data_IF_895508848414
#
_entry.id   IF_895508848414
#
_cell.length_a   1.000
_cell.length_b   1.000
_cell.length_c   1.000
_cell.angle_alpha   90.00
_cell.angle_beta   90.00
_cell.angle_gamma   90.00
#
_symmetry.space_group_name_H-M   'P 1'
#
loop_
_entity.id
_entity.type
_entity.pdbx_description
1 polymer ?
#
# COMPACT_ATOMS: atom_id res chain seq x y z
N UNK A 1 42.04 15.69 9.59
CA UNK A 1 41.36 14.28 9.97
C UNK A 1 40.06 14.36 10.22
N UNK A 2 39.96 14.54 11.79
CA UNK A 2 39.06 14.51 12.60
C UNK A 2 37.67 15.58 11.95
N UNK A 3 38.11 16.74 11.61
CA UNK A 3 36.52 17.54 10.99
C UNK A 3 36.10 17.23 9.49
N UNK A 4 36.99 16.42 9.26
CA UNK A 4 36.57 15.68 7.68
C UNK A 4 35.50 14.23 8.31
N UNK A 5 36.21 13.30 8.69
CA UNK A 5 34.97 12.46 9.45
C UNK A 5 33.89 13.34 10.34
N UNK A 6 34.19 14.21 10.78
CA UNK A 6 32.70 14.85 11.53
C UNK A 6 31.91 15.07 10.15
N UNK A 7 32.39 16.15 8.45
CA UNK A 7 31.61 16.14 8.04
C UNK A 7 31.02 15.48 7.26
N UNK A 8 31.49 13.83 6.98
CA UNK A 8 30.96 12.50 6.62
C UNK A 8 29.84 12.00 7.51
N UNK A 9 30.25 11.67 8.31
CA UNK A 9 29.00 11.48 9.33
C UNK A 9 27.40 11.94 9.27
N UNK A 10 27.92 13.90 9.82
CA UNK A 10 26.64 14.24 9.55
C UNK A 10 26.20 14.77 8.14
N UNK A 11 26.95 14.67 7.28
CA UNK A 11 26.44 14.29 5.84
C UNK A 11 25.29 12.88 5.48
N UNK A 12 26.29 11.70 6.12
CA UNK A 12 24.94 10.43 5.98
C UNK A 12 24.26 10.45 7.21
N UNK A 13 23.72 11.40 7.72
CA UNK A 13 22.66 11.75 8.50
C UNK A 13 21.66 12.08 7.91
N UNK A 14 22.09 12.89 7.18
CA UNK A 14 20.88 13.79 6.51
C UNK A 14 20.18 12.57 5.70
N UNK A 15 21.01 11.69 4.66
CA UNK A 15 20.20 11.05 4.12
C UNK A 15 19.53 9.57 4.79
N UNK A 16 19.46 9.72 5.91
CA UNK A 16 17.80 8.85 6.96
C UNK A 16 16.56 9.31 6.35
N UNK A 17 16.01 10.91 6.11
CA UNK A 17 15.23 11.28 5.99
C UNK A 17 14.13 11.31 4.40
N UNK A 18 14.34 10.25 4.00
CA UNK A 18 13.89 10.23 2.59
C UNK A 18 13.07 8.98 2.35
N UNK A 19 13.06 8.52 3.36
CA UNK A 19 11.63 7.50 3.73
C UNK A 19 10.11 7.94 4.59
N UNK A 20 9.87 8.99 3.34
CA UNK A 20 8.73 9.53 3.99
C UNK A 20 7.37 8.54 3.05
N UNK A 21 6.55 8.00 3.81
CA UNK A 21 5.92 6.92 3.36
C UNK A 21 5.03 7.66 2.24
N UNK A 22 4.08 6.87 1.61
CA UNK A 22 3.67 7.43 0.39
C UNK A 22 2.47 8.92 0.76
N UNK A 23 2.41 8.81 1.34
CA UNK A 23 0.80 8.84 2.08
C UNK A 23 0.95 10.13 3.46
N UNK A 24 2.03 9.38 4.10
CA UNK A 24 2.96 10.51 5.16
C UNK A 24 2.70 12.14 5.23
N UNK A 25 2.19 12.63 3.80
CA UNK A 25 2.20 13.86 4.35
C UNK A 25 0.32 14.34 4.15
N UNK A 26 -0.32 13.36 3.79
CA UNK A 26 -2.19 13.76 3.63
C UNK A 26 -1.99 13.19 5.22
N UNK A 27 -1.87 12.14 5.91
CA UNK A 27 -1.77 11.67 7.27
C UNK A 27 -1.33 12.43 8.31
N UNK A 28 -0.11 13.17 8.17
CA UNK A 28 0.40 13.87 8.90
C UNK A 28 -0.18 15.25 8.93
N UNK A 29 -1.10 15.84 8.00
CA UNK A 29 -1.98 16.83 7.76
C UNK A 29 -3.36 16.32 8.81
N UNK A 30 -3.91 15.00 8.31
CA UNK A 30 -5.22 15.54 9.19
C UNK A 30 -5.17 14.10 10.45
N UNK A 31 -4.30 13.35 11.13
CA UNK A 31 -3.85 12.90 12.12
C UNK A 31 -4.56 13.30 13.12
N UNK A 32 -4.42 14.81 13.09
CA UNK A 32 -5.24 15.41 14.11
C UNK A 32 -6.77 16.24 14.83
N UNK A 33 -7.07 15.83 12.76
CA UNK A 33 -8.40 16.26 12.86
C UNK A 33 -9.22 15.33 13.02
N UNK A 34 -10.02 15.74 14.19
CA UNK A 34 -11.35 14.86 15.13
C UNK A 34 -12.33 14.31 14.04
N UNK A 35 -12.54 14.78 12.52
CA UNK A 35 -13.26 14.85 11.65
C UNK A 35 -12.94 13.65 10.94
N UNK A 36 -12.20 13.01 11.39
CA UNK A 36 -11.34 11.53 10.56
C UNK A 36 -11.34 10.54 11.83
N UNK A 37 -11.49 9.31 11.27
CA UNK A 37 -11.50 7.97 11.81
C UNK A 37 -10.05 7.83 11.54
N UNK A 38 -9.04 7.35 12.24
CA UNK A 38 -8.36 6.76 12.10
C UNK A 38 -7.21 5.48 12.90
N UNK A 39 -6.68 4.57 11.90
CA UNK A 39 -6.23 3.61 12.64
C UNK A 39 -5.05 3.08 11.74
N UNK A 40 -3.88 2.94 12.89
CA UNK A 40 -2.42 2.56 12.82
C UNK A 40 -2.31 1.13 13.53
N UNK A 41 -1.82 0.27 12.30
CA UNK A 41 -1.54 -1.17 12.67
C UNK A 41 0.20 -1.08 12.54
N UNK A 42 0.73 -1.91 13.87
CA UNK A 42 2.28 -2.14 13.48
C UNK A 42 2.32 -3.48 13.49
N UNK A 43 3.32 -3.72 13.17
CA UNK A 43 4.16 -5.28 12.88
C UNK A 43 4.18 -6.24 13.70
N UNK A 44 4.02 -5.10 15.57
CA UNK A 44 3.89 -6.04 16.21
C UNK A 44 2.63 -6.62 16.60
N UNK A 45 1.02 -5.95 16.34
CA UNK A 45 -0.30 -6.23 16.46
C UNK A 45 -0.27 -7.47 15.35
N UNK A 46 0.04 -7.04 13.88
CA UNK A 46 0.41 -8.31 13.00
C UNK A 46 0.88 -9.72 13.34
N UNK A 47 2.15 -9.67 14.01
CA UNK A 47 2.76 -10.96 15.14
C UNK A 47 1.51 -11.76 15.88
N UNK A 48 0.96 -10.54 16.88
CA UNK A 48 0.38 -10.86 17.59
C UNK A 48 -1.08 -12.07 17.15
N UNK A 49 -2.14 -11.31 15.89
CA UNK A 49 -3.15 -11.96 15.32
C UNK A 49 -2.05 -13.22 14.66
N UNK A 50 -0.95 -13.45 14.32
CA UNK A 50 -0.38 -14.85 13.57
C UNK A 50 -0.18 -16.22 13.92
N UNK A 51 -0.59 -15.59 15.70
CA UNK A 51 0.03 -16.25 17.17
C UNK A 51 -1.33 -16.88 17.12
N UNK A 52 -2.13 -16.87 16.75
CA UNK A 52 -3.60 -17.49 17.44
C UNK A 52 -4.15 -18.15 17.07
N UNK A 53 -4.37 -18.07 15.75
CA UNK A 53 -5.61 -19.72 14.70
C UNK A 53 -4.76 -19.61 13.41
N UNK A 54 -4.15 -21.31 13.10
CA UNK A 54 -3.71 -21.56 11.65
C UNK A 54 -4.43 -22.99 11.90
N UNK A 55 -5.41 -23.17 11.51
CA UNK A 55 -6.38 -24.41 11.66
C UNK A 55 -6.20 -24.99 9.61
N UNK A 56 -6.33 -24.35 8.68
CA UNK A 56 -6.34 -24.43 7.49
C UNK A 56 -4.68 -24.52 7.07
N UNK A 57 -4.32 -25.05 5.46
CA UNK A 57 -3.34 -24.71 4.94
C UNK A 57 -3.59 -23.18 4.29
N UNK A 58 -4.92 -22.59 3.66
CA UNK A 58 -5.07 -21.58 3.37
C UNK A 58 -5.22 -19.97 4.50
N UNK A 59 -5.05 -21.02 5.60
CA UNK A 59 -4.68 -19.70 6.66
C UNK A 59 -3.26 -19.59 6.87
N UNK A 60 -2.33 -21.00 6.41
CA UNK A 60 -0.68 -20.40 6.67
C UNK A 60 -0.28 -19.37 5.57
N UNK A 61 -0.52 -19.12 4.62
CA UNK A 61 -0.31 -18.82 3.57
C UNK A 61 -0.76 -16.99 3.89
N UNK A 62 -1.94 -16.84 4.61
CA UNK A 62 -2.63 -15.51 4.75
C UNK A 62 -1.74 -15.02 6.06
N UNK A 63 -1.18 -16.17 6.71
CA UNK A 63 -0.42 -15.76 8.22
C UNK A 63 0.92 -15.47 7.72
N UNK A 64 1.39 -16.03 6.62
CA UNK A 64 2.65 -15.49 6.39
C UNK A 64 2.72 -14.28 5.88
N UNK A 65 1.78 -13.94 4.58
CA UNK A 65 1.68 -12.97 4.46
C UNK A 65 1.25 -11.35 5.16
N UNK A 66 0.76 -11.82 6.15
CA UNK A 66 0.50 -11.06 7.32
C UNK A 66 1.91 -10.42 7.74
N UNK A 67 2.66 -12.01 8.47
CA UNK A 67 3.90 -11.44 8.64
C UNK A 67 5.26 -10.95 8.23
N UNK A 68 4.98 -10.83 6.81
CA UNK A 68 5.41 -9.92 5.94
C UNK A 68 5.35 -8.22 5.95
N UNK A 69 4.04 -7.89 6.25
CA UNK A 69 3.45 -6.04 6.67
C UNK A 69 4.58 -6.00 7.80
N UNK A 70 4.70 -4.24 7.58
CA UNK A 70 5.75 -3.71 8.46
C UNK A 70 4.56 -2.98 9.12
N UNK A 71 3.43 -2.23 8.43
CA UNK A 71 1.98 -1.80 8.79
C UNK A 71 0.84 -1.65 7.94
N UNK A 72 -0.11 -0.88 8.79
CA UNK A 72 -1.04 -0.50 7.76
C UNK A 72 -2.07 0.53 8.11
N UNK A 73 -1.87 1.67 7.68
CA UNK A 73 -2.36 3.19 8.03
C UNK A 73 -3.83 3.75 7.44
N UNK A 74 -4.86 3.84 7.51
CA UNK A 74 -6.28 4.38 7.52
C UNK A 74 -6.37 5.26 7.93
N UNK A 75 -6.93 6.25 7.54
CA UNK A 75 -7.90 7.74 7.36
C UNK A 75 -8.86 7.69 6.05
N UNK A 76 -9.89 7.59 7.22
CA UNK A 76 -11.03 8.02 6.72
C UNK A 76 -12.00 8.86 7.54
N UNK A 77 -13.06 9.22 6.61
CA UNK A 77 -13.99 10.44 6.90
C UNK A 77 -15.12 10.12 6.30
N UNK A 78 -16.30 10.02 6.94
CA UNK A 78 -17.63 9.63 6.81
C UNK A 78 -18.20 11.45 6.78
N UNK A 79 -19.50 11.35 5.84
CA UNK A 79 -20.07 12.71 6.03
C UNK A 79 -19.32 14.02 5.18
N UNK A 80 -18.31 13.24 4.56
CA UNK A 80 -17.54 14.26 3.80
C UNK A 80 -18.05 15.08 2.47
N UNK A 81 -19.00 15.78 2.96
CA UNK A 81 -18.91 16.88 1.78
C UNK A 81 -18.37 17.48 0.50
N UNK A 82 -17.11 17.57 1.16
CA UNK A 82 -15.87 17.29 0.54
C UNK A 82 -14.87 16.70 -0.26
N UNK A 83 -15.32 15.24 -0.31
CA UNK A 83 -14.95 13.87 -0.49
C UNK A 83 -14.21 14.05 -1.75
N UNK A 84 -14.71 14.38 -2.33
CA UNK A 84 -14.19 15.12 -4.07
C UNK A 84 -12.90 15.30 -3.84
N UNK A 85 -13.04 16.87 -3.03
CA UNK A 85 -11.59 17.26 -2.96
C UNK A 85 -10.64 16.87 -1.85
N UNK A 86 -11.31 15.73 -1.34
CA UNK A 86 -9.82 15.03 -0.61
C UNK A 86 -9.52 14.32 -1.26
N UNK A 87 -9.90 13.49 -2.05
CA UNK A 87 -9.68 12.48 -3.28
C UNK A 87 -8.59 13.17 -3.90
N UNK A 88 -9.03 14.32 -4.71
CA UNK A 88 -8.04 14.91 -5.28
C UNK A 88 -6.70 15.54 -4.96
N UNK A 89 -6.74 15.61 -3.40
CA UNK A 89 -5.73 16.63 -2.51
C UNK A 89 -4.69 15.14 -2.16
N UNK A 90 -5.48 14.43 -1.92
CA UNK A 90 -4.99 12.77 -1.19
C UNK A 90 -3.97 12.69 -2.67
N UNK A 91 -4.41 12.62 -4.31
CA UNK A 91 -3.64 12.48 -5.39
C UNK A 91 -2.22 13.11 -5.25
N UNK A 92 -2.70 14.21 -5.46
CA UNK A 92 -1.52 15.03 -5.45
C UNK A 92 -0.70 15.69 -4.65
N UNK A 93 -0.49 14.81 -3.53
CA UNK A 93 0.56 14.21 -2.30
C UNK A 93 1.06 13.16 -2.28
N UNK A 94 0.50 12.81 -3.41
CA UNK A 94 1.40 11.37 -3.60
C UNK A 94 2.57 11.33 -4.56
N UNK A 95 4.05 11.04 -3.96
CA UNK A 95 4.98 10.80 -4.81
C UNK A 95 4.80 10.05 -6.32
N UNK A 96 5.63 10.73 -7.45
CA UNK A 96 5.86 10.29 -8.55
C UNK A 96 6.50 8.75 -8.79
N UNK A 97 6.84 7.99 -7.76
CA UNK A 97 7.42 6.99 -7.81
C UNK A 97 6.46 5.51 -7.10
N UNK A 98 4.82 6.31 -7.48
CA UNK A 98 3.94 5.48 -7.47
C UNK A 98 3.55 4.90 -8.47
N UNK A 99 3.15 3.94 -9.36
CA UNK A 99 2.78 3.25 -10.45
C UNK A 99 0.97 3.36 -10.18
N UNK A 100 0.21 3.04 -10.94
CA UNK A 100 -1.11 2.95 -10.84
C UNK A 100 -1.46 1.50 -11.66
N UNK A 101 -2.19 0.79 -10.16
CA UNK A 101 -2.24 -0.78 -10.80
C UNK A 101 -3.47 -1.02 -11.05
N UNK A 102 -4.76 -0.36 -10.89
CA UNK A 102 -6.21 -0.28 -11.02
C UNK A 102 -6.77 0.34 -10.34
N UNK A 103 -8.22 1.18 -11.43
CA UNK A 103 -9.18 2.03 -10.93
C UNK A 103 -10.46 1.63 -10.83
N UNK A 104 -10.98 1.26 -10.17
CA UNK A 104 -12.18 1.38 -9.58
C UNK A 104 -13.37 2.43 -9.80
N UNK A 105 -13.96 2.76 -10.73
CA UNK A 105 -15.22 3.47 -10.98
C UNK A 105 -16.87 2.90 -10.93
N UNK A 106 -17.07 3.02 -9.79
CA UNK A 106 -18.84 3.14 -9.59
C UNK A 106 -19.42 4.49 -10.01
N UNK A 107 -21.04 4.36 -9.72
CA UNK A 107 -21.82 5.43 -9.57
C UNK A 107 -21.62 6.10 -7.98
N UNK A 108 -21.52 5.73 -6.91
CA UNK A 108 -21.35 6.27 -5.59
C UNK A 108 -19.57 6.25 -5.04
N UNK A 109 -18.62 5.84 -5.94
CA UNK A 109 -17.19 5.93 -5.60
C UNK A 109 -16.53 5.51 -6.83
N UNK A 110 -15.11 6.16 -6.61
CA UNK A 110 -14.21 5.88 -6.88
C UNK A 110 -13.25 5.74 -6.18
N UNK A 111 -11.93 4.61 -6.32
CA UNK A 111 -11.09 3.96 -6.12
C UNK A 111 -10.10 3.96 -6.89
N UNK A 112 -8.44 4.29 -6.49
CA UNK A 112 -7.80 3.86 -6.92
C UNK A 112 -6.87 3.16 -6.24
N UNK A 113 -6.00 1.85 -6.93
CA UNK A 113 -4.98 1.10 -6.02
C UNK A 113 -3.45 1.92 -6.92
N UNK A 114 -2.24 2.14 -6.01
CA UNK A 114 -1.21 2.38 -6.54
C UNK A 114 -0.01 1.25 -5.57
N UNK A 115 0.81 1.07 -6.32
CA UNK A 115 2.50 0.75 -5.62
C UNK A 115 3.58 1.48 -5.57
N UNK A 116 3.85 0.95 -4.43
CA UNK A 116 5.56 1.75 -4.67
C UNK A 116 6.44 0.24 -4.90
N UNK A 117 7.21 0.45 -5.64
CA UNK A 117 8.30 -1.09 -5.41
C UNK A 117 9.61 -0.46 -5.30
N UNK A 118 10.27 -1.52 -4.70
CA UNK A 118 11.86 -1.22 -4.06
C UNK A 118 12.31 -2.68 -4.05
N UNK A 119 13.85 -2.49 -5.14
CA UNK A 119 14.40 -3.63 -5.14
C UNK A 119 13.97 -5.46 -5.65
N UNK A 120 12.80 -4.47 -6.60
CA UNK A 120 12.15 -5.31 -6.77
C UNK A 120 10.97 -6.26 -6.77
N UNK A 121 10.95 -5.50 -5.15
CA UNK A 121 9.24 -5.85 -4.48
C UNK A 121 8.58 -4.99 -4.27
N UNK A 122 7.50 -5.25 -3.92
CA UNK A 122 6.32 -4.41 -3.69
C UNK A 122 6.29 -3.78 -2.33
N UNK A 123 6.89 -2.42 -1.47
CA UNK A 123 6.99 -1.80 -0.48
C UNK A 123 5.92 -1.40 -0.32
N UNK A 124 5.22 -0.98 -0.41
CA UNK A 124 4.03 -0.63 -0.20
C UNK A 124 2.62 -0.47 -1.05
N UNK A 125 1.70 -0.52 -0.81
CA UNK A 125 0.28 -0.43 -1.22
C UNK A 125 -0.46 0.72 -1.14
N UNK A 126 -0.83 1.61 -1.68
CA UNK A 126 -2.08 2.50 -1.55
C UNK A 126 -3.49 2.21 -1.92
N UNK A 127 -4.52 2.60 -1.41
CA UNK A 127 -5.61 2.83 -2.28
C UNK A 127 -6.45 4.40 -1.41
N UNK A 128 -6.67 5.23 -2.58
CA UNK A 128 -7.64 6.41 -1.81
C UNK A 128 -9.04 5.85 -2.55
N UNK A 129 -9.58 5.82 -2.10
CA UNK A 129 -11.09 6.37 -2.41
C UNK A 129 -11.86 7.10 -2.15
N UNK A 130 -12.89 7.82 -2.85
CA UNK A 130 -13.75 9.06 -2.50
C UNK A 130 -15.07 8.54 -3.05
N UNK A 131 -15.97 8.70 -1.89
CA UNK A 131 -17.20 8.77 -3.01
C UNK A 131 -18.35 9.76 -3.25
N UNK A 132 -19.68 10.27 -2.52
CA UNK A 132 -20.12 11.09 -3.18
C UNK A 132 -19.93 11.76 -1.07
N UNK A 133 -19.89 11.20 -0.15
CA UNK A 133 -20.55 11.86 1.39
C UNK A 133 -19.38 11.06 2.25
N UNK A 134 -18.19 10.12 1.58
CA UNK A 134 -17.11 9.16 2.05
C UNK A 134 -15.75 9.48 1.52
N UNK A 135 -14.46 9.64 2.12
CA UNK A 135 -13.50 9.27 1.70
C UNK A 135 -12.59 8.45 2.77
N UNK A 136 -11.66 7.72 1.99
CA UNK A 136 -10.94 6.91 2.49
C UNK A 136 -9.49 6.79 1.71
N UNK A 137 -8.20 6.98 2.74
CA UNK A 137 -6.90 6.61 2.28
C UNK A 137 -7.03 5.54 3.30
N UNK A 138 -6.21 4.60 2.52
CA UNK A 138 -5.17 3.49 3.33
C UNK A 138 -3.90 3.41 2.70
N UNK A 139 -2.92 3.15 3.50
CA UNK A 139 -1.44 2.29 3.01
C UNK A 139 -1.13 0.95 3.82
N UNK A 140 -0.20 0.33 3.27
CA UNK A 140 -0.57 -0.86 3.72
C UNK A 140 1.45 -0.82 3.23
N UNK A 141 2.44 -1.18 4.02
CA UNK A 141 3.73 -0.80 4.11
C UNK A 141 4.24 -2.54 4.72
N UNK A 142 5.46 -2.81 3.62
CA UNK A 142 6.29 -3.87 4.10
C UNK A 142 6.75 -5.12 2.86
N UNK A 143 6.93 -6.27 2.97
CA UNK A 143 7.49 -6.92 1.88
C UNK A 143 6.39 -7.81 1.18
N UNK A 144 4.92 -6.76 0.51
CA UNK A 144 3.85 -7.10 -0.20
C UNK A 144 3.91 -8.07 -1.36
N UNK A 145 2.88 -9.02 -1.42
CA UNK A 145 2.62 -9.97 -2.66
C UNK A 145 0.91 -9.67 -2.51
N UNK A 146 0.77 -9.18 -4.21
CA UNK A 146 -0.62 -8.90 -4.32
C UNK A 146 -1.23 -9.56 -4.54
N UNK A 147 -1.06 -11.25 -4.70
CA UNK A 147 -1.80 -12.56 -4.71
C UNK A 147 -2.11 -12.64 -3.22
N UNK A 148 -1.59 -12.31 -2.47
CA UNK A 148 -1.55 -12.82 -0.76
C UNK A 148 -2.75 -11.77 -0.71
N UNK A 149 -2.03 -10.68 -0.84
CA UNK A 149 -3.28 -9.03 -0.61
C UNK A 149 -4.68 -9.60 -0.93
N UNK A 150 -4.81 -9.80 -2.08
CA UNK A 150 -6.05 -10.05 -2.93
C UNK A 150 -6.76 -11.32 -2.27
N UNK A 151 -6.22 -12.58 -1.44
CA UNK A 151 -6.60 -13.45 -0.65
C UNK A 151 -7.42 -12.73 0.77
N UNK A 152 -6.32 -12.25 1.46
CA UNK A 152 -6.66 -11.77 2.71
C UNK A 152 -8.10 -10.74 2.46
N UNK A 153 -8.48 -9.94 1.35
CA UNK A 153 -9.54 -9.44 1.07
C UNK A 153 -10.70 -9.92 0.58
N UNK A 154 -10.33 -11.16 0.08
CA UNK A 154 -12.04 -12.10 0.08
C UNK A 154 -12.28 -12.99 1.16
N UNK A 155 -11.30 -12.81 1.91
CA UNK A 155 -11.44 -13.63 3.56
C UNK A 155 -12.29 -12.38 4.33
N UNK A 156 -11.83 -10.63 4.56
CA UNK A 156 -12.22 -10.27 5.03
C UNK A 156 -13.54 -9.41 4.53
N UNK A 157 -14.34 -9.93 3.25
CA UNK A 157 -15.09 -9.31 2.68
C UNK A 157 -14.83 -7.95 2.08
N UNK A 158 -13.52 -7.67 1.61
CA UNK A 158 -13.19 -6.07 1.26
C UNK A 158 -13.60 -5.57 -0.26
N UNK A 159 -14.68 -5.32 0.12
CA UNK A 159 -14.95 -4.95 -2.07
C UNK A 159 -13.51 -4.30 -2.75
N UNK A 160 -12.90 -4.46 -3.57
CA UNK A 160 -12.26 -4.37 -4.66
C UNK A 160 -11.14 -4.82 -4.64
N UNK A 161 -10.82 -5.87 -3.56
CA UNK A 161 -9.26 -6.51 -3.69
C UNK A 161 -9.69 -7.83 -4.28
N UNK A 162 -10.45 -8.23 -4.77
CA UNK A 162 -10.44 -9.45 -5.10
C UNK A 162 -10.18 -8.96 -6.30
N UNK A 163 -9.86 -8.11 -7.54
CA UNK A 163 -9.67 -7.94 -8.49
C UNK A 163 -7.82 -8.28 -8.93
N UNK A 164 -7.15 -7.65 -7.36
CA UNK A 164 -5.46 -7.61 -7.79
C UNK A 164 -4.88 -8.85 -7.77
N UNK A 165 -5.67 -10.15 -7.84
CA UNK A 165 -5.43 -11.33 -7.93
C UNK A 165 -5.02 -11.69 -9.51
N UNK A 166 -5.67 -10.71 -10.52
CA UNK A 166 -5.51 -10.81 -11.98
C UNK A 166 -3.99 -10.20 -12.00
N UNK A 167 -3.77 -8.83 -11.75
CA UNK A 167 -2.38 -8.55 -11.73
C UNK A 167 -1.42 -9.01 -11.19
N UNK A 168 -1.11 -9.48 -10.67
CA UNK A 168 -0.23 -10.59 -9.93
C UNK A 168 0.29 -11.59 -11.29
N UNK A 169 -0.68 -11.95 -12.42
CA UNK A 169 -0.18 -13.48 -12.93
C UNK A 169 0.25 -12.78 -14.11
N UNK A 170 0.11 -11.29 -14.70
CA UNK A 170 0.42 -10.88 -16.00
C UNK A 170 1.95 -10.36 -15.77
N UNK A 171 2.68 -10.05 -14.67
CA UNK A 171 4.17 -9.75 -14.78
C UNK A 171 5.02 -10.92 -15.15
N UNK A 172 4.31 -12.56 -14.71
CA UNK A 172 4.98 -13.92 -15.25
C UNK A 172 4.98 -14.24 -16.72
N UNK A 173 4.28 -13.64 -17.53
CA UNK A 173 3.78 -14.12 -18.73
C UNK A 173 4.95 -13.28 -19.82
N UNK A 174 5.37 -12.45 -19.61
CA UNK A 174 6.46 -11.77 -20.69
C UNK A 174 7.76 -12.31 -20.71
N UNK A 175 8.17 -12.95 -19.97
CA UNK A 175 9.56 -13.34 -20.13
C UNK A 175 9.56 -14.38 -21.04
N UNK A 176 8.57 -15.44 -21.61
CA UNK A 176 8.59 -16.65 -22.49
C UNK A 176 8.30 -16.58 -23.66
N UNK A 177 8.46 -15.68 -24.58
CA UNK A 177 8.13 -15.71 -26.12
C UNK A 177 9.67 -15.28 -26.88
N UNK A 178 10.91 -14.78 -26.42
CA UNK A 178 11.79 -14.44 -26.97
C UNK A 178 12.45 -15.01 -27.63
N UNK A 179 12.54 -16.54 -27.68
CA UNK A 179 13.41 -17.71 -27.92
C UNK A 179 12.77 -18.76 -28.68
N UNK A 180 11.83 -18.20 -29.91
CA UNK A 180 12.03 -18.76 -31.17
C UNK A 180 11.31 -18.07 -32.31
N UNK A 181 12.98 -17.77 -32.89
CA UNK A 181 13.38 -17.21 -34.09
C UNK A 181 14.59 -18.65 -34.68
N UNK A 182 15.07 -18.39 -35.66
CA UNK A 182 15.81 -19.35 -36.67
C UNK A 182 16.09 -20.84 -36.34
N UNK A 183 15.17 -21.64 -36.86
CA UNK A 183 15.59 -22.22 -38.30
C UNK A 183 14.25 -22.53 -39.20
N UNK A 184 14.04 -22.08 -40.23
CA UNK A 184 14.19 -22.65 -41.54
C UNK A 184 14.87 -21.90 -42.62
#
# INVERSE_FOLDING_TARGET
MKKIVAAVVMMMMVSGAFAQDAISKFFNKYQNDESFNQVNISSKMFGLITNMEIETPEDKDIVEAISKLKGLKILAKEDARNARELYKEAFSLIPKDYEELMTVRDKDKDMKFMIKESGGKISELLMVMGGNEEFMVMSLFGEIDLKQVSRIGKRMDVKGLENLHRIGEDKKGEKKDENKTSHH
#
